data_IF_221242984941
#
_entry.id   IF_221242984941
#
_cell.length_a   1.000
_cell.length_b   1.000
_cell.length_c   1.000
_cell.angle_alpha   90.00
_cell.angle_beta   90.00
_cell.angle_gamma   90.00
#
_symmetry.space_group_name_H-M   'P 1'
#
loop_
_entity.id
_entity.type
_entity.pdbx_description
1 polymer ?
#
# COMPACT_ATOMS: atom_id res chain seq x y z
N UNK A 1 4.47 3.42 22.52
CA UNK A 1 3.79 3.03 22.17
C UNK A 1 3.97 1.97 20.93
N UNK A 2 4.35 1.76 19.69
CA UNK A 2 5.08 0.87 19.13
C UNK A 2 6.53 0.12 20.01
N UNK A 3 7.10 0.83 20.10
CA UNK A 3 8.13 -0.16 20.49
C UNK A 3 8.36 -1.09 21.84
N UNK A 4 7.34 -0.64 22.72
CA UNK A 4 6.61 -1.14 23.77
C UNK A 4 5.97 -2.65 23.48
N UNK A 5 5.01 -2.23 22.04
CA UNK A 5 4.48 -3.81 22.35
C UNK A 5 5.54 -4.39 21.30
N UNK A 6 6.61 -3.89 20.44
CA UNK A 6 7.46 -4.94 20.03
C UNK A 6 8.29 -5.23 21.50
N UNK A 7 8.48 -4.63 22.51
CA UNK A 7 9.10 -5.47 23.58
C UNK A 7 8.30 -6.62 23.97
N UNK A 8 7.01 -6.61 24.31
CA UNK A 8 6.46 -7.04 24.87
C UNK A 8 6.00 -8.39 24.22
N UNK A 9 5.90 -8.33 22.87
CA UNK A 9 5.74 -9.69 22.02
C UNK A 9 7.09 -10.59 22.17
N UNK A 10 8.42 -9.97 22.21
CA UNK A 10 9.24 -10.74 22.36
C UNK A 10 9.78 -11.13 23.65
N UNK A 11 8.94 -10.43 24.84
CA UNK A 11 9.39 -11.06 26.06
C UNK A 11 8.36 -12.01 26.33
N UNK A 12 7.47 -12.72 25.49
CA UNK A 12 6.52 -14.23 25.63
C UNK A 12 7.35 -14.90 25.21
N UNK A 13 7.97 -15.94 26.57
CA UNK A 13 8.60 -16.96 26.93
C UNK A 13 7.50 -17.99 27.19
N UNK A 14 6.83 -18.52 26.22
CA UNK A 14 6.11 -20.19 26.78
C UNK A 14 6.95 -21.38 25.93
N UNK A 15 7.27 -22.28 26.83
CA UNK A 15 7.72 -23.62 26.92
C UNK A 15 7.31 -24.29 25.19
N UNK A 16 8.28 -24.32 24.41
CA UNK A 16 7.60 -24.40 22.91
C UNK A 16 7.27 -23.65 22.12
N UNK A 17 6.56 -22.13 22.39
CA UNK A 17 6.64 -21.61 21.35
C UNK A 17 7.41 -19.87 21.70
N UNK A 18 8.01 -19.61 20.22
CA UNK A 18 8.40 -18.41 20.02
C UNK A 18 7.54 -17.96 19.40
N UNK A 19 7.44 -16.71 19.72
CA UNK A 19 7.04 -15.44 18.49
C UNK A 19 8.25 -14.52 18.20
N UNK A 20 7.67 -14.09 16.65
CA UNK A 20 8.97 -14.15 15.72
C UNK A 20 8.12 -12.18 15.24
N UNK A 21 9.15 -11.61 15.04
CA UNK A 21 8.59 -10.33 14.78
C UNK A 21 9.28 -9.99 13.38
N UNK A 22 8.43 -9.91 12.18
CA UNK A 22 8.34 -9.50 10.63
C UNK A 22 8.11 -8.31 10.37
N UNK A 23 8.90 -7.34 9.72
CA UNK A 23 8.51 -6.11 9.13
C UNK A 23 9.23 -5.47 7.56
N UNK A 24 8.81 -4.79 7.36
CA UNK A 24 8.84 -3.60 6.13
C UNK A 24 10.28 -2.48 6.33
N UNK A 25 11.48 -2.83 5.67
CA UNK A 25 11.86 -1.32 5.74
C UNK A 25 11.64 -0.33 5.53
N UNK A 26 11.68 0.54 6.08
CA UNK A 26 11.03 1.68 5.56
C UNK A 26 12.28 3.18 5.49
N UNK A 27 12.00 3.97 4.51
CA UNK A 27 13.64 5.02 4.89
C UNK A 27 13.58 5.70 6.13
N UNK A 28 12.61 5.84 7.36
CA UNK A 28 12.69 6.33 8.44
C UNK A 28 13.07 5.26 9.30
N UNK A 29 12.94 3.79 8.83
CA UNK A 29 12.98 3.02 9.99
C UNK A 29 14.14 1.89 9.16
N UNK A 30 15.49 2.16 8.71
CA UNK A 30 16.12 0.75 8.11
C UNK A 30 16.19 -0.38 8.37
N UNK A 31 17.16 -1.63 7.68
CA UNK A 31 16.47 -3.21 7.85
C UNK A 31 18.03 -3.01 9.05
N UNK A 32 18.81 -2.63 8.95
CA UNK A 32 19.92 -2.50 10.68
C UNK A 32 18.95 -2.26 12.00
N UNK A 33 18.13 -0.68 12.12
CA UNK A 33 17.59 -0.81 13.09
C UNK A 33 16.74 -1.84 13.19
N UNK A 34 15.53 -1.93 12.40
CA UNK A 34 14.71 -3.64 13.05
C UNK A 34 15.12 -4.32 13.02
N UNK A 35 16.84 -4.94 13.02
CA UNK A 35 17.00 -5.95 13.47
C UNK A 35 17.94 -5.46 14.93
N UNK A 36 18.20 -4.81 14.84
CA UNK A 36 19.00 -4.25 16.20
C UNK A 36 17.58 -3.95 17.58
N UNK A 37 16.22 -4.13 16.60
CA UNK A 37 15.23 -4.20 17.65
C UNK A 37 14.48 -5.76 18.06
N UNK A 38 15.05 -6.68 17.03
CA UNK A 38 14.91 -8.02 17.55
C UNK A 38 13.83 -8.46 16.34
N UNK A 39 13.91 -7.62 14.93
CA UNK A 39 13.04 -8.20 13.84
C UNK A 39 13.78 -9.57 13.72
N UNK A 40 13.18 -10.74 13.01
CA UNK A 40 13.55 -12.01 12.75
C UNK A 40 13.43 -12.03 10.61
N UNK A 41 12.22 -10.88 10.28
CA UNK A 41 12.45 -11.03 9.26
C UNK A 41 11.95 -9.89 8.60
N UNK A 42 13.26 -9.39 8.04
CA UNK A 42 13.00 -7.53 7.39
C UNK A 42 12.95 -8.07 5.78
N UNK A 43 11.61 -7.15 4.99
CA UNK A 43 11.59 -7.17 4.17
C UNK A 43 11.84 -6.06 3.11
N UNK A 44 12.88 -6.13 2.34
CA UNK A 44 13.79 -4.62 1.61
C UNK A 44 12.36 -4.73 0.55
N UNK A 45 12.73 -3.27 0.14
CA UNK A 45 12.12 -2.68 -1.33
C UNK A 45 11.14 -2.49 -1.29
N UNK A 46 10.03 -2.82 -0.16
CA UNK A 46 8.71 -2.86 -0.30
C UNK A 46 8.29 -1.45 -0.98
N UNK A 47 8.85 -0.62 -0.78
CA UNK A 47 8.78 1.11 -1.31
C UNK A 47 8.03 0.85 -3.11
N UNK A 48 9.35 0.24 -3.47
CA UNK A 48 8.98 -0.17 -5.11
C UNK A 48 7.32 -0.67 -5.50
N UNK A 49 7.39 -1.51 -4.66
CA UNK A 49 6.17 -2.35 -5.06
C UNK A 49 4.71 -1.74 -4.21
N UNK A 50 4.79 -1.11 -3.55
CA UNK A 50 3.54 0.15 -3.11
C UNK A 50 3.73 1.10 -3.92
N UNK A 51 4.48 2.09 -4.61
CA UNK A 51 4.71 3.25 -5.13
C UNK A 51 4.16 2.51 -7.04
N UNK A 52 4.48 1.44 -7.38
CA UNK A 52 4.09 0.85 -8.65
C UNK A 52 2.42 0.33 -8.33
N UNK A 53 1.82 -0.14 -7.21
CA UNK A 53 0.83 0.02 -6.81
C UNK A 53 0.23 1.21 -6.96
N UNK A 54 0.24 2.43 -6.45
CA UNK A 54 -0.31 3.19 -5.99
C UNK A 54 -0.52 3.93 -7.34
N UNK A 55 0.36 4.22 -8.55
CA UNK A 55 0.83 4.64 -9.50
C UNK A 55 -0.63 3.94 -10.49
N UNK A 56 -0.32 2.86 -10.45
CA UNK A 56 -1.16 1.85 -11.29
C UNK A 56 -2.78 2.42 -11.11
N UNK A 57 -2.85 2.43 -9.65
CA UNK A 57 -4.56 2.93 -8.94
C UNK A 57 -4.58 4.08 -9.82
N UNK A 58 -3.86 4.90 -9.44
CA UNK A 58 -4.17 6.61 -9.99
C UNK A 58 -4.42 6.64 -11.49
N UNK A 59 -3.25 5.53 -12.10
CA UNK A 59 -4.02 6.26 -13.55
C UNK A 59 -5.78 5.41 -13.78
N UNK A 60 -5.90 3.97 -13.01
CA UNK A 60 -7.06 3.78 -13.51
C UNK A 60 -7.79 4.52 -13.17
N UNK A 61 -7.77 5.26 -12.13
CA UNK A 61 -9.18 6.49 -11.59
C UNK A 61 -9.13 7.10 -12.42
N UNK A 62 -8.05 7.91 -13.11
CA UNK A 62 -8.47 8.93 -13.98
C UNK A 62 -8.71 8.66 -15.28
N UNK A 63 -8.79 7.12 -15.64
CA UNK A 63 -9.49 6.65 -16.90
C UNK A 63 -10.93 6.60 -16.64
N UNK A 64 -11.38 6.31 -15.13
CA UNK A 64 -12.52 5.95 -14.68
C UNK A 64 -13.36 7.05 -14.73
N UNK A 65 -12.56 8.32 -14.37
CA UNK A 65 -13.38 10.01 -14.66
C UNK A 65 -13.24 10.03 -15.82
N UNK A 66 -12.57 9.51 -16.86
CA UNK A 66 -12.96 9.97 -17.97
C UNK A 66 -13.70 9.49 -19.37
N UNK A 67 -14.32 8.37 -18.47
CA UNK A 67 -15.25 7.78 -19.47
C UNK A 67 -16.79 8.11 -19.25
N UNK A 68 -16.38 8.20 -17.37
CA UNK A 68 -18.03 8.74 -16.90
C UNK A 68 -18.43 10.22 -17.47
N UNK A 69 -17.18 10.92 -17.53
CA UNK A 69 -17.67 12.37 -18.54
C UNK A 69 -17.66 12.17 -19.67
N UNK A 70 -17.31 10.90 -20.91
CA UNK A 70 -17.72 11.19 -21.84
C UNK A 70 -19.21 10.69 -22.09
N UNK A 71 -19.77 9.54 -20.92
CA UNK A 71 -21.14 9.02 -21.02
C UNK A 71 -22.48 9.77 -20.56
N UNK A 72 -21.57 10.70 -20.12
CA UNK A 72 -22.67 12.19 -19.65
C UNK A 72 -22.65 13.48 -20.58
N UNK A 73 -21.96 13.50 -21.70
CA UNK A 73 -21.71 14.13 -22.89
C UNK A 73 -22.65 13.97 -24.18
N UNK A 74 -23.47 12.35 -24.04
CA UNK A 74 -23.80 11.97 -25.20
C UNK A 74 -25.63 12.48 -24.75
N UNK A 75 -25.71 13.67 -25.10
CA UNK A 75 -27.58 14.15 -25.88
C UNK A 75 -26.98 13.83 -26.92
N UNK A 76 -28.26 12.58 -27.63
CA UNK A 76 -28.52 13.00 -28.66
C UNK A 76 -28.85 13.87 -29.02
N UNK A 77 -27.93 15.16 -30.83
CA UNK A 77 -28.50 15.63 -31.17
C UNK A 77 -29.45 15.05 -32.66
N UNK A 78 -31.05 14.93 -31.65
CA UNK A 78 -32.22 14.93 -32.99
C UNK A 78 -32.09 15.85 -33.66
N UNK A 79 -31.57 15.74 -35.18
CA UNK A 79 -31.85 16.36 -36.51
C UNK A 79 -32.79 17.14 -36.80
N UNK A 80 -32.63 18.56 -37.05
CA UNK A 80 -33.01 19.58 -37.71
C UNK A 80 -32.03 19.73 -39.04
N UNK A 81 -32.27 19.27 -40.00
CA UNK A 81 -31.75 19.80 -41.55
C UNK A 81 -32.91 19.26 -42.56
N UNK A 82 -33.94 19.85 -42.66
CA UNK A 82 -34.83 19.76 -44.34
C UNK A 82 -34.67 21.08 -44.23
N UNK A 83 -34.11 21.44 -45.76
CA UNK A 83 -34.12 22.48 -46.92
C UNK A 83 -34.99 23.82 -46.91
#
# INVERSE_FOLDING_TARGET
MLKEAERRVLDVKEEGRSVYLGGFAMPKDPPEMLKQRGYHMVSGAIDVAMFRQAAVEDVKRFRSVGKNAAEEGEEKEDGYYSE
#
